data_IF_181828834264
#
_entry.id   IF_181828834264
#
_cell.length_a   1.000
_cell.length_b   1.000
_cell.length_c   1.000
_cell.angle_alpha   90.00
_cell.angle_beta   90.00
_cell.angle_gamma   90.00
#
_symmetry.space_group_name_H-M   'P 1'
#
loop_
_entity.id
_entity.type
_entity.pdbx_description
1 polymer ?
#
# COMPACT_ATOMS: atom_id res chain seq x y z
N UNK A 1 -10.36 27.77 64.67
CA UNK A 1 -12.00 28.69 64.29
C UNK A 1 -12.37 28.16 63.08
N UNK A 2 -13.16 27.38 62.97
CA UNK A 2 -14.41 27.41 62.10
C UNK A 2 -13.82 27.49 60.67
N UNK A 3 -13.72 26.80 59.73
CA UNK A 3 -14.68 25.89 59.04
C UNK A 3 -15.65 26.24 58.19
N UNK A 4 -16.22 25.62 56.74
CA UNK A 4 -16.00 24.17 56.68
C UNK A 4 -16.64 24.18 55.22
N UNK A 5 -16.21 23.02 54.76
CA UNK A 5 -16.21 22.25 53.30
C UNK A 5 -17.18 21.31 53.05
N UNK A 6 -17.49 21.15 52.28
CA UNK A 6 -17.80 20.00 50.92
C UNK A 6 -19.54 19.60 50.87
N UNK A 7 -19.61 19.52 49.53
CA UNK A 7 -20.01 18.45 48.96
C UNK A 7 -21.64 18.01 49.00
N UNK A 8 -22.39 17.04 48.38
CA UNK A 8 -23.14 17.17 47.13
C UNK A 8 -24.54 16.35 46.97
N UNK A 9 -25.74 16.69 46.12
CA UNK A 9 -25.86 15.29 44.93
C UNK A 9 -27.21 15.86 44.30
N UNK A 10 -26.62 15.05 42.65
CA UNK A 10 -27.83 14.70 41.92
C UNK A 10 -29.29 14.53 41.84
N UNK A 11 -29.75 14.38 40.26
CA UNK A 11 -30.68 14.12 39.55
C UNK A 11 -32.04 14.79 40.02
N UNK A 12 -33.14 14.53 38.75
CA UNK A 12 -33.49 13.94 37.19
C UNK A 12 -34.66 14.75 36.93
N UNK A 13 -34.90 14.72 35.52
CA UNK A 13 -35.63 15.07 34.71
C UNK A 13 -37.47 15.15 34.98
N UNK A 14 -38.07 16.36 34.02
CA UNK A 14 -38.84 16.03 32.77
C UNK A 14 -40.30 16.88 33.37
N UNK A 15 -40.72 17.37 32.00
CA UNK A 15 -42.18 17.28 31.42
C UNK A 15 -43.32 18.62 31.70
N UNK A 16 -43.95 19.43 30.83
CA UNK A 16 -45.05 18.98 30.10
C UNK A 16 -45.41 20.05 29.00
N UNK A 17 -45.42 19.86 28.16
CA UNK A 17 -46.70 20.58 26.53
C UNK A 17 -48.10 21.39 27.09
N UNK A 18 -48.43 22.49 26.38
CA UNK A 18 -49.64 22.09 25.57
C UNK A 18 -49.96 23.80 25.06
N UNK A 19 -50.56 23.44 23.72
CA UNK A 19 -51.07 24.37 23.13
C UNK A 19 -51.36 25.69 22.42
N UNK A 20 -51.87 26.22 21.21
CA UNK A 20 -53.67 26.08 20.62
C UNK A 20 -53.15 26.23 19.13
N UNK A 21 -54.37 26.08 18.20
CA UNK A 21 -54.84 26.80 16.88
C UNK A 21 -55.63 27.87 17.00
N UNK A 22 -55.11 28.47 15.89
CA UNK A 22 -56.88 29.24 15.09
C UNK A 22 -56.44 29.35 13.66
N UNK A 23 -57.77 29.31 13.01
CA UNK A 23 -58.00 29.50 12.02
C UNK A 23 -57.76 31.02 11.04
N UNK A 24 -58.12 31.90 9.93
CA UNK A 24 -59.34 33.13 10.07
C UNK A 24 -59.10 33.10 8.02
N UNK A 25 -60.28 32.86 7.30
CA UNK A 25 -60.48 33.04 6.08
C UNK A 25 -60.72 34.51 5.96
N UNK A 26 -61.30 34.71 3.84
CA UNK A 26 -61.87 35.60 3.46
C UNK A 26 -61.28 37.07 3.21
N UNK A 27 -60.92 38.48 2.65
CA UNK A 27 -62.30 38.17 0.94
C UNK A 27 -61.59 38.66 -0.06
N UNK A 28 -62.32 38.50 -1.18
CA UNK A 28 -62.23 39.07 -2.46
C UNK A 28 -61.98 40.59 -2.84
N UNK A 29 -61.72 40.71 -4.34
CA UNK A 29 -62.61 41.83 -5.44
C UNK A 29 -62.05 41.53 -6.69
N UNK A 30 -63.01 41.37 -7.27
CA UNK A 30 -63.58 41.28 -9.06
C UNK A 30 -64.16 42.43 -9.00
N UNK A 31 -63.55 42.39 -10.64
CA UNK A 31 -64.36 43.35 -12.20
C UNK A 31 -63.39 43.44 -13.28
N UNK A 32 -63.41 42.93 -14.60
CA UNK A 32 -65.11 42.58 -15.14
C UNK A 32 -64.55 43.40 -16.84
N UNK A 33 -64.96 41.84 -17.32
CA UNK A 33 -65.36 42.14 -19.06
C UNK A 33 -64.21 42.84 -19.62
N UNK A 34 -64.04 41.75 -21.40
CA UNK A 34 -65.20 41.47 -22.22
C UNK A 34 -64.46 40.28 -22.87
N UNK A 35 -65.23 39.60 -23.81
CA UNK A 35 -65.30 38.56 -24.41
C UNK A 35 -64.31 38.50 -26.16
N UNK A 36 -64.06 37.56 -26.46
CA UNK A 36 -64.00 36.77 -27.84
C UNK A 36 -64.05 35.28 -27.79
N UNK A 37 -64.73 34.78 -28.29
CA UNK A 37 -64.47 32.99 -28.99
C UNK A 37 -63.68 33.15 -29.80
N UNK A 38 -62.44 31.94 -30.26
CA UNK A 38 -62.24 31.59 -31.33
C UNK A 38 -61.60 30.40 -30.83
N UNK A 39 -62.58 29.17 -31.21
CA UNK A 39 -62.18 27.98 -31.49
C UNK A 39 -61.06 27.65 -32.48
N UNK A 40 -59.79 27.33 -31.56
CA UNK A 40 -58.34 26.65 -32.90
C UNK A 40 -58.14 25.49 -32.32
N UNK A 41 -58.14 24.35 -33.10
CA UNK A 41 -57.62 23.38 -33.24
C UNK A 41 -56.29 23.01 -32.28
N UNK A 42 -56.08 22.10 -31.23
CA UNK A 42 -54.90 21.38 -30.92
C UNK A 42 -54.13 21.47 -32.12
N UNK A 43 -52.40 21.69 -31.65
CA UNK A 43 -51.08 21.11 -32.57
C UNK A 43 -50.47 20.78 -30.99
N UNK A 44 -50.31 19.60 -30.83
CA UNK A 44 -49.79 19.26 -29.52
C UNK A 44 -48.16 18.87 -30.40
N UNK A 45 -47.36 19.90 -30.44
CA UNK A 45 -46.08 20.12 -30.69
C UNK A 45 -45.20 20.49 -29.78
N UNK A 46 -45.77 21.06 -28.33
CA UNK A 46 -44.92 21.36 -27.66
C UNK A 46 -43.46 20.43 -27.89
N UNK A 47 -42.42 20.41 -28.42
CA UNK A 47 -41.29 19.55 -28.24
C UNK A 47 -40.31 20.22 -26.72
N UNK A 48 -40.52 19.72 -26.13
CA UNK A 48 -39.82 20.18 -24.89
C UNK A 48 -38.22 19.46 -25.68
N UNK A 49 -37.77 20.96 -25.50
CA UNK A 49 -35.99 20.52 -26.22
C UNK A 49 -35.55 20.41 -24.45
N UNK A 50 -35.44 19.19 -24.77
CA UNK A 50 -34.37 18.57 -23.33
C UNK A 50 -33.55 19.44 -23.34
N UNK A 51 -33.19 20.21 -22.53
CA UNK A 51 -31.54 21.16 -22.29
C UNK A 51 -30.90 20.13 -22.60
N UNK A 52 -30.04 20.30 -23.92
CA UNK A 52 -29.12 19.32 -23.79
C UNK A 52 -27.55 20.52 -23.20
N UNK A 53 -28.23 20.81 -21.82
CA UNK A 53 -26.94 21.27 -21.10
C UNK A 53 -26.07 20.19 -20.44
N UNK A 54 -24.62 21.08 -21.04
CA UNK A 54 -23.73 20.44 -20.06
C UNK A 54 -23.41 20.49 -18.87
N UNK A 55 -23.38 19.84 -17.67
CA UNK A 55 -22.91 19.65 -16.29
C UNK A 55 -22.02 19.51 -16.11
N UNK A 56 -21.14 20.16 -14.87
CA UNK A 56 -19.94 20.50 -14.08
C UNK A 56 -20.02 19.50 -13.37
N UNK A 57 -19.27 18.33 -13.00
CA UNK A 57 -19.04 17.23 -12.11
C UNK A 57 -17.45 17.29 -11.43
N UNK A 58 -17.22 16.93 -10.66
CA UNK A 58 -15.78 16.55 -10.17
C UNK A 58 -15.82 15.33 -9.23
N UNK A 59 -14.63 14.74 -10.22
CA UNK A 59 -14.39 13.20 -9.70
C UNK A 59 -13.27 13.48 -9.21
N UNK A 60 -13.21 12.37 -7.92
CA UNK A 60 -12.14 12.30 -6.68
C UNK A 60 -11.73 11.19 -6.93
N UNK A 61 -10.19 11.52 -6.64
CA UNK A 61 -9.33 9.85 -6.51
C UNK A 61 -8.71 9.67 -5.00
N UNK A 62 -9.26 8.82 -4.27
CA UNK A 62 -8.45 8.92 -2.38
C UNK A 62 -7.86 7.48 -2.67
N UNK A 63 -6.36 8.01 -2.28
CA UNK A 63 -5.84 6.56 -1.78
C UNK A 63 -6.15 5.83 -0.11
N UNK A 64 -6.84 5.02 -0.45
CA UNK A 64 -7.30 4.47 1.12
C UNK A 64 -5.91 3.55 1.41
N UNK A 65 -5.13 3.27 0.77
CA UNK A 65 -4.19 2.16 1.81
C UNK A 65 -3.67 2.15 2.84
N UNK A 66 -3.97 1.25 3.84
CA UNK A 66 -3.45 1.66 5.23
C UNK A 66 -1.48 1.13 4.47
N UNK A 67 -0.77 1.90 5.00
CA UNK A 67 0.61 1.48 5.07
C UNK A 67 1.18 0.20 6.06
N UNK A 68 2.09 -0.72 5.76
CA UNK A 68 2.46 -1.65 6.04
C UNK A 68 4.14 -1.37 6.38
N UNK A 69 4.60 -1.69 7.40
CA UNK A 69 5.76 -1.73 8.05
C UNK A 69 6.98 -2.47 6.94
N UNK A 70 6.18 -3.35 6.30
CA UNK A 70 7.26 -4.33 5.90
C UNK A 70 6.87 -4.85 4.42
N UNK A 71 7.42 -4.85 3.42
CA UNK A 71 6.67 -5.72 2.31
C UNK A 71 6.69 -7.41 1.80
N UNK A 72 7.44 -8.01 2.63
CA UNK A 72 7.61 -9.53 2.72
C UNK A 72 7.74 -9.47 3.89
N UNK A 73 7.44 -10.92 4.60
CA UNK A 73 8.05 -11.39 6.28
C UNK A 73 7.79 -12.63 6.07
N UNK A 74 8.27 -13.16 6.90
CA UNK A 74 8.48 -14.78 7.44
C UNK A 74 9.49 -15.43 8.21
N UNK A 75 9.22 -16.57 8.43
CA UNK A 75 10.38 -17.49 9.44
C UNK A 75 11.03 -18.19 8.40
N UNK A 76 12.00 -18.58 9.63
CA UNK A 76 13.43 -20.05 8.86
C UNK A 76 13.92 -21.14 10.29
N UNK A 77 13.78 -22.08 9.55
CA UNK A 77 13.89 -23.01 10.84
C UNK A 77 14.88 -24.51 10.33
N UNK A 78 15.36 -24.74 10.89
CA UNK A 78 15.91 -26.70 10.61
C UNK A 78 15.41 -27.10 9.85
N UNK A 79 16.29 -28.25 9.01
CA UNK A 79 15.90 -29.34 8.04
C UNK A 79 15.99 -30.56 8.89
N UNK A 80 14.61 -31.27 8.98
CA UNK A 80 13.76 -32.37 9.61
C UNK A 80 14.24 -31.95 11.55
N UNK A 81 14.36 -30.76 11.96
CA UNK A 81 14.30 -30.25 13.25
C UNK A 81 13.72 -28.75 13.16
N UNK A 82 13.30 -28.34 13.82
CA UNK A 82 13.24 -26.61 14.19
C UNK A 82 14.42 -26.09 14.17
N UNK A 83 15.64 -27.06 14.87
CA UNK A 83 16.95 -26.39 15.37
C UNK A 83 17.58 -26.16 14.17
N UNK A 84 18.65 -24.61 13.70
CA UNK A 84 19.53 -25.32 12.68
C UNK A 84 20.84 -25.74 13.80
N UNK A 85 21.48 -27.19 13.45
CA UNK A 85 22.53 -27.63 14.47
C UNK A 85 24.05 -27.03 13.53
N UNK A 86 24.73 -26.71 14.80
CA UNK A 86 26.64 -27.05 13.60
C UNK A 86 26.84 -27.74 12.71
N UNK A 87 27.11 -27.22 11.87
CA UNK A 87 27.08 -27.77 10.39
C UNK A 87 26.01 -27.71 9.40
N UNK A 88 24.79 -27.33 10.19
CA UNK A 88 24.00 -26.92 8.86
C UNK A 88 23.64 -26.21 8.53
N UNK A 89 22.84 -25.01 7.47
CA UNK A 89 22.27 -24.42 6.48
C UNK A 89 20.84 -24.38 5.81
N UNK A 90 20.32 -23.24 5.95
CA UNK A 90 18.89 -23.11 5.39
C UNK A 90 18.93 -21.47 4.41
N UNK A 91 17.91 -21.79 3.27
CA UNK A 91 18.08 -20.59 2.63
C UNK A 91 16.46 -20.14 2.47
N UNK A 92 16.48 -19.16 2.46
CA UNK A 92 14.97 -18.33 2.72
C UNK A 92 15.26 -17.71 1.01
N UNK A 93 13.88 -17.05 0.30
CA UNK A 93 14.13 -16.12 -0.61
C UNK A 93 13.08 -14.73 -0.27
N UNK A 94 13.02 -14.22 -0.73
CA UNK A 94 12.67 -12.83 -0.53
C UNK A 94 12.76 -11.79 -1.78
N UNK A 95 11.78 -10.73 -2.07
CA UNK A 95 11.92 -9.76 -3.06
C UNK A 95 12.37 -8.64 -2.37
N UNK A 96 13.16 -7.42 -3.16
CA UNK A 96 13.57 -6.71 -2.59
C UNK A 96 14.04 -5.37 -3.40
N UNK A 97 13.74 -4.12 -3.38
CA UNK A 97 14.28 -3.25 -4.25
C UNK A 97 15.48 -2.03 -3.49
N UNK A 98 15.94 -1.28 -4.54
CA UNK A 98 16.92 -0.39 -3.36
C UNK A 98 16.10 0.13 -2.26
N UNK A 99 17.37 0.52 -1.82
CA UNK A 99 16.91 1.11 -0.23
C UNK A 99 16.39 0.33 0.49
N UNK A 100 15.43 -0.66 0.61
CA UNK A 100 15.13 -1.92 1.29
C UNK A 100 16.77 -2.54 2.44
N UNK A 101 16.11 -2.71 3.49
CA UNK A 101 17.01 -3.44 4.27
C UNK A 101 16.25 -4.74 4.74
N UNK A 102 16.78 -6.18 4.85
CA UNK A 102 16.38 -7.51 5.66
C UNK A 102 16.73 -7.05 7.16
N UNK A 103 15.99 -7.48 7.72
CA UNK A 103 15.86 -7.83 9.35
C UNK A 103 15.71 -9.10 9.20
N UNK A 104 16.90 -9.87 10.44
CA UNK A 104 16.50 -11.21 10.85
C UNK A 104 16.83 -11.13 12.88
N UNK A 105 16.47 -12.10 12.97
CA UNK A 105 16.24 -12.38 14.23
C UNK A 105 16.63 -14.01 14.87
N UNK A 106 17.25 -14.45 15.52
CA UNK A 106 16.81 -15.93 15.81
C UNK A 106 17.68 -16.20 17.21
N UNK A 107 17.50 -17.44 18.45
CA UNK A 107 18.41 -17.33 19.66
C UNK A 107 19.87 -17.95 19.49
N UNK A 108 20.74 -17.66 20.10
CA UNK A 108 21.66 -18.39 20.54
C UNK A 108 21.66 -19.46 21.32
N UNK A 109 21.24 -20.64 20.85
CA UNK A 109 20.50 -21.46 21.84
C UNK A 109 21.29 -22.20 23.23
N UNK A 110 22.61 -22.48 23.01
CA UNK A 110 23.12 -22.15 24.49
C UNK A 110 23.24 -21.37 25.62
N UNK A 111 22.22 -19.83 25.56
CA UNK A 111 22.39 -19.16 26.09
C UNK A 111 21.06 -19.16 27.15
N UNK A 112 20.96 -18.05 28.25
CA UNK A 112 19.46 -18.06 28.52
C UNK A 112 19.19 -16.75 27.97
N UNK A 113 19.58 -15.90 27.44
CA UNK A 113 18.56 -14.68 26.62
C UNK A 113 19.50 -14.17 25.60
N UNK A 114 20.43 -14.81 24.77
CA UNK A 114 21.47 -14.09 23.60
C UNK A 114 20.80 -14.51 22.39
N UNK A 115 20.61 -13.89 21.31
CA UNK A 115 19.87 -13.99 20.16
C UNK A 115 21.07 -13.31 19.30
N UNK A 116 20.81 -13.56 17.86
CA UNK A 116 21.82 -13.25 16.66
C UNK A 116 20.36 -12.55 15.84
N UNK A 117 21.07 -11.07 15.58
CA UNK A 117 19.70 -9.96 15.06
C UNK A 117 20.93 -9.68 13.85
N UNK A 118 20.39 -8.92 12.95
CA UNK A 118 20.76 -7.86 12.10
C UNK A 118 21.12 -6.81 12.59
N UNK A 119 22.12 -5.68 11.98
CA UNK A 119 22.20 -4.72 12.38
C UNK A 119 21.10 -3.99 11.82
N UNK A 120 20.56 -2.95 12.92
CA UNK A 120 19.77 -2.03 12.66
C UNK A 120 20.52 -0.81 11.84
N UNK A 121 19.70 -0.24 10.26
CA UNK A 121 18.37 -0.99 10.11
C UNK A 121 17.89 -1.86 9.36
N UNK A 122 18.98 -2.94 9.40
CA UNK A 122 18.86 -3.48 8.70
C UNK A 122 20.03 -4.68 7.68
N UNK A 123 20.40 -5.95 6.87
CA UNK A 123 21.29 -5.65 6.05
C UNK A 123 21.04 -4.91 4.99
N UNK A 124 22.25 -4.26 4.39
CA UNK A 124 21.83 -3.05 3.28
C UNK A 124 22.13 -4.20 1.92
N UNK A 125 20.62 -4.39 1.13
CA UNK A 125 20.42 -5.30 0.21
C UNK A 125 21.13 -4.71 -1.10
N UNK A 126 21.04 -3.14 -1.70
CA UNK A 126 21.91 -2.67 -2.74
C UNK A 126 22.86 -2.02 -1.84
N UNK A 127 24.32 -1.56 -2.62
CA UNK A 127 25.11 -0.71 -2.74
C UNK A 127 24.84 0.40 -2.74
N UNK A 128 25.75 1.69 -2.71
CA UNK A 128 25.25 2.89 -3.05
C UNK A 128 25.71 3.46 -4.26
N UNK A 129 25.74 2.64 -4.74
CA UNK A 129 25.66 2.73 -5.96
C UNK A 129 24.42 1.93 -6.87
N UNK A 130 23.46 1.54 -6.24
CA UNK A 130 22.34 0.61 -6.36
C UNK A 130 22.56 -0.94 -6.93
N UNK A 131 23.89 -1.23 -6.96
CA UNK A 131 24.39 -2.68 -7.37
C UNK A 131 23.93 -3.81 -6.15
N UNK A 132 23.17 -4.73 -6.15
CA UNK A 132 22.64 -5.65 -5.45
C UNK A 132 23.78 -6.19 -4.74
N UNK A 133 23.83 -6.23 -3.57
CA UNK A 133 25.07 -7.24 -2.40
C UNK A 133 24.81 -8.52 -2.40
N UNK A 134 25.94 -9.25 -2.81
CA UNK A 134 26.07 -10.37 -3.10
C UNK A 134 27.52 -11.06 -2.39
N UNK A 135 27.29 -12.62 -2.08
CA UNK A 135 28.62 -12.83 -1.25
C UNK A 135 28.07 -12.69 0.14
N UNK A 136 29.23 -13.15 0.75
CA UNK A 136 29.42 -12.73 2.43
C UNK A 136 28.90 -11.25 3.26
N UNK A 137 28.21 -11.50 3.67
CA UNK A 137 27.45 -10.64 4.52
C UNK A 137 27.25 -10.45 5.68
N UNK A 138 28.22 -11.85 6.60
CA UNK A 138 28.23 -12.33 7.81
C UNK A 138 28.78 -11.10 8.55
N UNK A 139 29.12 -9.86 8.45
CA UNK A 139 29.24 -8.79 9.22
C UNK A 139 28.22 -8.04 9.51
N UNK A 140 27.14 -8.39 9.00
CA UNK A 140 26.04 -7.42 9.13
C UNK A 140 25.43 -8.36 10.38
N UNK A 141 25.80 -9.34 11.02
CA UNK A 141 24.68 -9.60 11.90
C UNK A 141 25.69 -9.59 13.18
N UNK A 142 25.20 -9.48 14.09
CA UNK A 142 25.21 -9.39 15.28
C UNK A 142 24.54 -10.55 16.32
N UNK A 143 25.25 -10.45 17.50
CA UNK A 143 25.14 -11.24 19.19
C UNK A 143 24.99 -10.55 19.80
N UNK A 144 23.38 -10.59 20.26
CA UNK A 144 22.77 -9.37 21.40
C UNK A 144 22.38 -10.33 22.77
N UNK A 145 23.28 -9.61 23.75
CA UNK A 145 21.96 -9.90 25.42
C UNK A 145 20.30 -8.92 25.22
N UNK A 146 20.10 -10.00 26.09
CA UNK A 146 18.42 -9.37 25.68
C UNK A 146 18.18 -8.63 27.17
N UNK A 147 18.88 -8.82 28.16
CA UNK A 147 19.46 -7.93 29.13
C UNK A 147 17.96 -8.17 30.27
N UNK A 148 17.62 -9.64 29.94
CA UNK A 148 16.41 -9.93 30.91
C UNK A 148 16.38 -11.35 31.74
N UNK A 149 17.85 -11.88 31.60
CA UNK A 149 18.19 -12.49 32.31
C UNK A 149 20.00 -12.44 32.85
N UNK A 150 20.60 -13.27 33.50
CA UNK A 150 21.77 -13.13 33.19
C UNK A 150 22.34 -14.51 32.82
N UNK A 151 23.28 -14.39 32.08
CA UNK A 151 23.57 -15.23 31.10
C UNK A 151 24.23 -16.35 31.51
N UNK A 152 24.67 -15.84 32.74
CA UNK A 152 25.91 -17.21 33.91
C UNK A 152 24.47 -17.36 35.03
N UNK A 153 23.88 -16.92 35.57
CA UNK A 153 23.09 -17.72 36.75
C UNK A 153 21.39 -18.01 36.58
N UNK A 154 21.12 -17.29 35.15
CA UNK A 154 19.99 -17.52 34.86
C UNK A 154 18.65 -16.69 35.95
N UNK A 155 18.88 -15.60 36.38
CA UNK A 155 19.00 -14.92 37.19
C UNK A 155 17.92 -13.57 36.37
N UNK A 156 16.72 -13.38 36.88
CA UNK A 156 16.08 -12.18 35.71
C UNK A 156 16.60 -11.11 36.27
N UNK A 157 16.79 -10.05 35.20
CA UNK A 157 17.54 -8.77 35.15
C UNK A 157 16.28 -7.77 34.24
N UNK A 158 16.90 -6.60 34.17
CA UNK A 158 16.09 -5.70 33.54
C UNK A 158 16.99 -4.74 33.00
N UNK A 159 17.98 -5.34 32.28
CA UNK A 159 19.16 -4.32 31.62
C UNK A 159 18.66 -3.96 30.29
N UNK A 160 19.11 -2.80 29.57
CA UNK A 160 18.76 -2.42 27.86
C UNK A 160 19.36 -3.38 26.99
N UNK A 161 18.89 -3.90 26.14
CA UNK A 161 19.69 -4.76 25.12
C UNK A 161 21.13 -4.29 24.80
N UNK A 162 22.11 -4.71 24.71
CA UNK A 162 23.34 -4.79 24.27
C UNK A 162 24.02 -5.95 23.39
N UNK A 163 25.03 -5.59 22.53
CA UNK A 163 25.73 -6.64 22.13
C UNK A 163 26.90 -7.02 22.99
N UNK A 164 26.60 -8.60 22.64
CA UNK A 164 27.65 -9.68 23.40
C UNK A 164 28.97 -9.20 23.42
N UNK A 165 29.70 -8.98 24.15
CA UNK A 165 30.99 -8.19 23.84
C UNK A 165 32.50 -9.81 23.62
N UNK A 166 33.19 -9.49 23.07
CA UNK A 166 34.03 -10.51 23.01
C UNK A 166 33.77 -11.80 22.01
N UNK A 167 32.41 -11.74 21.21
CA UNK A 167 31.90 -12.82 20.37
C UNK A 167 31.88 -12.30 19.23
N UNK A 168 32.61 -12.87 18.27
CA UNK A 168 32.74 -12.84 16.50
C UNK A 168 31.39 -13.12 16.00
N UNK A 169 30.02 -12.51 16.29
CA UNK A 169 28.65 -13.15 15.34
C UNK A 169 29.03 -13.68 14.27
N UNK A 170 29.70 -13.24 13.51
CA UNK A 170 30.40 -13.51 11.73
C UNK A 170 30.89 -14.34 11.93
N UNK A 171 31.62 -15.47 12.82
CA UNK A 171 32.27 -16.79 12.77
C UNK A 171 31.08 -17.84 13.01
N UNK A 172 29.81 -17.54 13.73
CA UNK A 172 29.19 -18.26 14.07
C UNK A 172 28.01 -18.37 13.13
N UNK A 173 27.40 -17.26 12.67
CA UNK A 173 26.65 -17.40 11.63
C UNK A 173 26.98 -16.90 10.17
N UNK A 174 27.46 -17.20 9.36
CA UNK A 174 27.62 -17.26 7.91
C UNK A 174 26.49 -16.72 7.22
N UNK A 175 26.47 -15.64 6.73
CA UNK A 175 25.25 -15.19 5.48
C UNK A 175 25.78 -14.79 4.37
N UNK A 176 25.17 -16.08 3.29
CA UNK A 176 25.50 -15.25 2.05
C UNK A 176 24.18 -15.00 0.83
N UNK A 177 24.31 -14.00 0.23
CA UNK A 177 23.20 -13.71 -0.19
C UNK A 177 23.80 -13.84 -2.09
N UNK A 178 22.73 -14.06 -2.98
CA UNK A 178 22.62 -14.28 -4.49
C UNK A 178 21.78 -13.11 -4.20
N UNK A 179 21.45 -12.56 -5.79
CA UNK A 179 19.87 -12.25 -6.49
C UNK A 179 19.97 -12.58 -8.11
N UNK A 180 18.70 -12.36 -7.96
CA UNK A 180 18.05 -12.74 -9.26
C UNK A 180 17.44 -11.13 -9.73
N UNK A 181 18.05 -10.69 -10.83
CA UNK A 181 17.92 -9.23 -11.33
C UNK A 181 16.66 -9.10 -11.91
N UNK A 182 16.30 -10.36 -12.57
CA UNK A 182 15.06 -10.59 -13.35
C UNK A 182 13.83 -10.69 -12.51
N UNK A 183 13.70 -11.12 -11.30
CA UNK A 183 12.52 -11.33 -10.18
C UNK A 183 12.84 -10.04 -9.42
N UNK A 184 14.12 -9.57 -9.14
CA UNK A 184 14.54 -8.78 -8.15
C UNK A 184 14.18 -9.62 -6.86
N UNK A 185 14.22 -10.89 -6.80
CA UNK A 185 14.80 -11.99 -5.25
C UNK A 185 15.96 -11.91 -5.06
N UNK A 186 16.54 -11.89 -3.62
CA UNK A 186 17.22 -12.33 -3.04
C UNK A 186 17.35 -13.45 -2.42
N UNK A 187 18.45 -14.90 -2.34
CA UNK A 187 18.20 -15.81 -1.15
C UNK A 187 19.46 -15.59 -0.22
N UNK A 188 19.01 -15.50 0.80
CA UNK A 188 19.88 -15.54 1.94
C UNK A 188 20.07 -16.92 2.09
N UNK A 189 21.42 -17.67 2.40
CA UNK A 189 21.80 -19.30 3.20
C UNK A 189 21.95 -18.38 4.55
N UNK A 190 21.96 -18.84 5.08
CA UNK A 190 22.02 -19.10 7.27
C UNK A 190 22.67 -20.28 7.22
N UNK A 191 24.09 -20.59 7.30
CA UNK A 191 25.24 -21.67 7.72
C UNK A 191 25.16 -21.31 9.53
N UNK A 192 24.81 -22.59 10.34
CA UNK A 192 25.64 -22.68 11.65
C UNK A 192 27.20 -22.89 11.37
N UNK A 193 27.77 -21.99 11.50
CA UNK A 193 29.54 -22.27 11.35
C UNK A 193 30.13 -22.19 13.03
N UNK A 194 29.59 -22.13 14.25
CA UNK A 194 29.39 -22.19 15.37
C UNK A 194 30.13 -23.94 15.80
N UNK A 195 29.62 -24.78 15.25
CA UNK A 195 30.86 -25.96 15.33
C UNK A 195 32.16 -26.25 16.17
N UNK A 196 32.57 -26.86 17.29
CA UNK A 196 34.15 -26.96 17.40
C UNK A 196 34.87 -25.14 17.79
N UNK A 197 34.05 -24.46 18.05
CA UNK A 197 33.86 -23.21 18.81
C UNK A 197 33.81 -23.10 20.03
N UNK A 198 34.42 -22.13 20.91
CA UNK A 198 34.37 -22.03 22.15
C UNK A 198 32.65 -21.50 22.26
N UNK A 199 32.11 -20.91 21.46
CA UNK A 199 30.80 -20.46 21.16
C UNK A 199 29.61 -21.78 20.38
N UNK A 200 30.46 -22.87 20.52
CA UNK A 200 29.04 -23.90 20.05
C UNK A 200 27.72 -23.80 20.24
N UNK A 201 26.97 -23.80 19.20
CA UNK A 201 25.38 -23.34 19.70
C UNK A 201 24.44 -23.76 18.33
N UNK A 202 23.17 -24.63 18.78
CA UNK A 202 22.31 -24.58 17.77
C UNK A 202 21.44 -23.18 17.97
N UNK A 203 20.93 -22.59 16.34
CA UNK A 203 19.97 -21.22 16.47
C UNK A 203 18.82 -22.58 16.68
N UNK A 204 17.85 -21.08 16.99
CA UNK A 204 16.31 -21.52 17.03
C UNK A 204 15.80 -21.49 15.90
N UNK A 205 14.59 -21.53 15.53
CA UNK A 205 13.96 -20.91 14.50
C UNK A 205 13.83 -19.60 14.70
N UNK A 206 14.52 -18.77 13.54
CA UNK A 206 14.25 -17.62 13.68
C UNK A 206 13.02 -16.68 12.58
N UNK A 207 12.78 -15.05 12.48
CA UNK A 207 12.15 -14.56 12.01
C UNK A 207 13.08 -13.51 10.73
N UNK A 208 12.36 -13.07 9.98
CA UNK A 208 12.69 -12.38 8.83
C UNK A 208 11.67 -11.23 8.38
N UNK A 209 12.22 -10.29 8.28
CA UNK A 209 11.26 -9.00 7.33
C UNK A 209 12.23 -8.30 6.20
N UNK A 210 11.21 -7.83 5.02
CA UNK A 210 12.14 -6.54 4.50
C UNK A 210 11.43 -5.11 4.40
N UNK A 211 12.28 -4.42 4.76
CA UNK A 211 11.79 -3.21 5.22
C UNK A 211 10.83 -2.76 3.99
N UNK A 212 9.33 -1.94 4.38
CA UNK A 212 9.23 -0.91 3.22
C UNK A 212 9.48 0.12 3.04
N UNK A 213 9.56 0.94 1.97
CA UNK A 213 10.33 2.13 1.42
C UNK A 213 9.23 2.92 0.80
N UNK A 214 9.00 4.10 1.08
CA UNK A 214 8.05 5.25 0.51
C UNK A 214 8.33 5.84 -0.66
N UNK A 215 9.53 5.97 -1.27
CA UNK A 215 9.99 7.00 -1.82
C UNK A 215 10.93 7.95 -1.89
N UNK A 216 11.20 7.72 0.09
CA UNK A 216 12.06 9.14 0.89
C UNK A 216 12.58 7.99 1.97
N UNK A 217 12.05 7.51 2.83
CA UNK A 217 12.47 6.82 3.42
C UNK A 217 12.06 5.36 4.09
N UNK A 218 12.57 4.31 4.85
CA UNK A 218 11.99 3.07 5.50
C UNK A 218 11.17 3.55 6.65
N UNK A 219 10.07 2.64 5.93
CA UNK A 219 8.47 3.07 7.14
C UNK A 219 9.18 2.64 8.78
N UNK A 220 9.95 2.06 9.09
CA UNK A 220 10.53 1.56 10.14
C UNK A 220 11.90 0.81 9.88
N UNK A 221 12.70 1.84 10.80
CA UNK A 221 14.04 1.07 11.10
C UNK A 221 14.93 0.54 11.87
N UNK A 222 13.93 0.09 13.06
CA UNK A 222 14.05 -0.58 14.26
C UNK A 222 12.99 -1.90 14.36
N UNK A 223 12.63 -2.52 13.67
CA UNK A 223 11.18 -3.15 13.87
C UNK A 223 11.23 -4.17 14.63
N UNK A 224 12.40 -4.80 15.43
CA UNK A 224 12.32 -6.02 15.82
C UNK A 224 12.88 -5.47 17.86
N UNK A 225 13.87 -4.61 17.62
CA UNK A 225 14.39 -3.70 18.72
C UNK A 225 15.25 -2.78 18.40
N UNK A 226 15.28 -1.91 19.71
CA UNK A 226 16.43 -0.82 19.48
C UNK A 226 17.39 -1.38 20.71
N UNK A 227 18.27 -0.92 19.95
CA UNK A 227 19.78 -0.98 20.81
C UNK A 227 20.14 -0.22 21.89
N UNK A 228 20.60 -0.71 23.23
CA UNK A 228 20.34 0.43 23.88
C UNK A 228 18.97 0.55 24.89
N UNK A 229 17.88 0.09 24.27
CA UNK A 229 17.00 0.23 25.66
C UNK A 229 16.28 -0.88 25.74
N UNK A 230 14.96 -1.05 26.93
CA UNK A 230 15.01 -2.17 27.19
C UNK A 230 14.30 -3.32 26.42
N UNK A 231 13.94 -4.61 26.46
CA UNK A 231 13.59 -6.02 25.83
C UNK A 231 12.20 -5.69 25.45
N UNK A 232 11.49 -6.25 24.09
CA UNK A 232 10.09 -6.15 24.49
C UNK A 232 9.75 -7.93 24.17
N UNK A 233 8.34 -7.91 24.31
CA UNK A 233 7.54 -9.23 24.83
C UNK A 233 8.00 -9.78 23.33
N UNK A 234 8.19 -9.65 22.37
CA UNK A 234 8.41 -10.60 21.17
C UNK A 234 10.20 -10.94 20.91
N UNK A 235 11.05 -10.09 20.90
CA UNK A 235 12.43 -10.93 20.89
C UNK A 235 12.51 -11.18 22.36
N UNK A 236 12.08 -10.73 24.03
CA UNK A 236 12.73 -11.89 24.77
C UNK A 236 11.88 -13.01 24.64
N UNK A 237 10.61 -13.79 24.11
CA UNK A 237 10.12 -14.99 23.59
C UNK A 237 11.36 -15.68 22.82
N UNK A 238 11.86 -15.04 21.83
CA UNK A 238 13.10 -15.39 20.85
C UNK A 238 14.03 -16.10 21.74
N UNK A 239 14.60 -14.30 22.42
CA UNK A 239 16.13 -14.47 23.01
C UNK A 239 16.00 -15.45 24.02
N UNK A 240 15.23 -16.06 24.61
CA UNK A 240 15.09 -17.03 26.23
C UNK A 240 14.41 -18.08 25.50
N UNK A 241 13.81 -18.69 24.82
CA UNK A 241 13.00 -19.71 24.42
C UNK A 241 12.74 -20.50 22.57
N UNK A 242 13.68 -19.33 21.65
CA UNK A 242 13.90 -19.48 20.37
C UNK A 242 12.27 -19.28 19.83
N UNK A 243 10.71 -18.61 20.86
CA UNK A 243 9.83 -18.69 20.27
C UNK A 243 9.58 -17.73 19.66
N UNK A 244 8.87 -17.75 18.25
CA UNK A 244 8.98 -16.50 17.23
C UNK A 244 7.71 -16.08 17.08
N UNK A 245 6.33 -16.97 18.04
CA UNK A 245 4.85 -17.23 17.73
C UNK A 245 4.69 -15.70 18.07
N UNK A 246 4.81 -14.82 18.82
CA UNK A 246 4.50 -13.29 18.97
C UNK A 246 4.82 -12.53 18.14
N UNK A 247 6.22 -12.70 17.70
CA UNK A 247 7.31 -11.82 16.81
C UNK A 247 6.61 -12.14 15.16
N UNK A 248 5.88 -13.52 14.78
CA UNK A 248 5.56 -13.71 13.73
C UNK A 248 4.00 -13.11 13.01
N UNK A 249 3.24 -13.06 14.84
CA UNK A 249 1.64 -12.45 14.70
C UNK A 249 2.16 -10.92 14.74
N UNK A 250 2.78 -10.20 14.83
CA UNK A 250 3.50 -9.03 14.68
C UNK A 250 3.82 -8.72 12.92
N UNK A 251 4.60 -9.26 12.74
CA UNK A 251 4.85 -9.43 11.16
C UNK A 251 3.75 -9.35 10.24
N UNK A 252 2.91 -10.49 10.21
CA UNK A 252 1.66 -10.66 9.74
C UNK A 252 0.92 -9.44 9.85
N UNK A 253 0.68 -8.93 11.02
CA UNK A 253 -0.41 -7.33 10.46
C UNK A 253 0.37 -6.57 10.43
N UNK A 254 1.89 -6.48 10.08
CA UNK A 254 2.03 -5.52 9.56
C UNK A 254 3.18 -5.94 8.29
N UNK A 255 2.96 -7.03 7.35
CA UNK A 255 3.45 -6.89 6.24
C UNK A 255 2.26 -7.09 5.45
N UNK A 256 2.10 -5.88 4.19
CA UNK A 256 1.75 -5.90 2.84
C UNK A 256 1.98 -5.01 2.14
N UNK A 257 1.39 -5.09 0.93
CA UNK A 257 1.74 -4.46 -0.21
C UNK A 257 1.04 -2.77 -0.18
N UNK A 258 1.60 -2.05 0.04
CA UNK A 258 1.44 -0.51 0.08
C UNK A 258 1.38 -0.25 -1.67
N UNK A 259 0.74 1.33 -2.04
CA UNK A 259 1.30 1.90 -3.03
C UNK A 259 0.77 3.14 -3.05
N UNK A 260 1.77 4.57 -3.99
CA UNK A 260 1.14 5.69 -4.22
C UNK A 260 0.23 5.43 -5.73
N UNK A 261 -0.86 6.35 -5.75
CA UNK A 261 -1.29 6.77 -6.88
C UNK A 261 -0.95 7.62 -8.41
N UNK A 262 -0.35 7.30 -9.08
CA UNK A 262 0.18 8.46 -9.98
C UNK A 262 -1.33 9.84 -9.99
N UNK A 263 -0.80 11.07 -10.70
CA UNK A 263 -1.67 11.84 -10.97
C UNK A 263 -2.75 11.04 -11.68
N UNK A 264 -4.23 11.03 -11.94
CA UNK A 264 -5.14 10.51 -12.35
C UNK A 264 -5.63 11.57 -13.94
N UNK A 265 -5.63 10.48 -14.67
CA UNK A 265 -6.14 11.47 -15.96
C UNK A 265 -7.60 10.78 -16.41
N UNK A 266 -8.46 12.00 -16.29
CA UNK A 266 -9.60 11.59 -16.56
C UNK A 266 -10.35 12.18 -17.95
N UNK A 267 -11.08 11.15 -18.59
CA UNK A 267 -11.26 11.22 -20.29
C UNK A 267 -12.92 11.40 -20.36
N UNK A 268 -13.64 12.70 -21.14
CA UNK A 268 -15.23 12.54 -21.36
C UNK A 268 -15.01 12.02 -22.81
N UNK A 269 -16.09 10.80 -23.56
CA UNK A 269 -15.66 11.10 -24.61
C UNK A 269 -16.75 10.06 -25.18
N UNK A 270 -17.17 9.97 -26.52
CA UNK A 270 -18.97 9.38 -27.06
C UNK A 270 -18.56 8.05 -28.05
N UNK A 271 -19.64 7.25 -27.63
CA UNK A 271 -18.80 5.84 -28.37
C UNK A 271 -18.75 4.85 -27.69
N UNK A 272 -18.54 3.76 -28.14
CA UNK A 272 -18.76 2.50 -26.98
C UNK A 272 -17.33 1.23 -26.27
N UNK A 273 -16.20 2.25 -26.99
CA UNK A 273 -15.06 2.14 -26.97
C UNK A 273 -14.19 2.92 -25.90
N UNK A 274 -14.13 2.20 -24.96
CA UNK A 274 -12.46 3.07 -24.12
C UNK A 274 -11.90 3.09 -24.54
N UNK A 275 -11.37 4.85 -24.86
CA UNK A 275 -10.35 5.24 -26.05
C UNK A 275 -8.48 5.50 -24.93
N UNK A 276 -8.94 5.02 -23.48
CA UNK A 276 -7.94 4.53 -22.75
C UNK A 276 -6.82 3.84 -22.91
N UNK A 277 -8.11 2.28 -23.11
CA UNK A 277 -7.19 0.80 -23.42
C UNK A 277 -8.43 0.03 -24.12
N UNK A 278 -7.84 -1.37 -24.61
CA UNK A 278 -9.05 -2.10 -25.16
C UNK A 278 -8.19 -3.57 -24.43
N UNK A 279 -9.43 -3.85 -23.35
CA UNK A 279 -9.05 -5.54 -22.58
C UNK A 279 -8.60 -6.48 -23.57
N UNK A 280 -7.50 -7.43 -23.71
CA UNK A 280 -7.04 -8.15 -24.62
C UNK A 280 -6.26 -7.88 -25.75
N UNK A 281 -6.02 -6.65 -26.00
CA UNK A 281 -4.90 -5.98 -26.76
C UNK A 281 -3.79 -5.60 -26.33
N UNK A 282 -2.53 -5.76 -26.89
CA UNK A 282 -1.45 -4.95 -26.48
C UNK A 282 -1.89 -3.11 -26.51
N UNK A 283 -0.48 -2.93 -25.44
CA UNK A 283 -0.73 -1.31 -25.52
C UNK A 283 -0.48 -0.28 -26.84
N UNK A 284 -1.51 0.49 -26.90
CA UNK A 284 -1.64 0.75 -28.44
C UNK A 284 -0.45 2.18 -28.55
N UNK A 285 0.65 2.19 -27.83
CA UNK A 285 1.76 3.11 -28.03
C UNK A 285 1.02 4.65 -28.08
N UNK A 286 -0.25 4.80 -27.53
CA UNK A 286 -0.62 5.75 -27.53
C UNK A 286 -0.09 6.98 -25.90
N UNK A 287 0.20 6.28 -25.12
CA UNK A 287 0.67 6.62 -23.71
C UNK A 287 0.30 6.27 -22.59
N UNK A 288 -0.62 4.83 -22.55
CA UNK A 288 -0.66 3.61 -21.51
C UNK A 288 0.80 3.51 -21.06
N UNK A 289 1.33 3.27 -21.40
CA UNK A 289 2.99 2.81 -20.96
C UNK A 289 3.65 3.70 -19.94
N UNK A 290 3.34 5.04 -20.78
CA UNK A 290 3.91 5.93 -19.89
C UNK A 290 3.28 6.37 -18.37
N UNK A 291 1.99 5.85 -18.48
CA UNK A 291 0.96 6.26 -16.68
C UNK A 291 1.58 5.20 -16.51
N UNK A 292 1.30 3.92 -16.54
CA UNK A 292 1.39 2.60 -15.97
C UNK A 292 2.65 2.64 -15.43
N UNK A 293 3.75 2.81 -16.11
CA UNK A 293 5.15 2.55 -15.36
C UNK A 293 5.67 3.72 -15.01
N UNK A 294 5.39 4.91 -15.34
CA UNK A 294 5.93 5.93 -14.39
C UNK A 294 5.33 6.80 -14.24
N UNK A 295 3.75 7.04 -14.30
CA UNK A 295 2.49 8.05 -13.86
C UNK A 295 2.66 9.33 -14.75
N UNK A 296 3.36 9.17 -15.97
CA UNK A 296 3.48 10.32 -16.51
C UNK A 296 2.17 10.68 -17.99
N UNK A 297 1.09 11.36 -17.31
CA UNK A 297 0.16 11.70 -18.34
C UNK A 297 0.37 12.27 -19.47
N UNK A 298 1.20 12.79 -19.80
CA UNK A 298 1.34 13.88 -20.82
C UNK A 298 1.23 13.65 -22.49
N UNK A 299 1.59 11.95 -22.83
CA UNK A 299 1.61 11.30 -23.73
C UNK A 299 0.28 11.16 -23.74
N UNK A 300 -0.35 10.27 -23.13
CA UNK A 300 -1.94 9.81 -23.82
C UNK A 300 -2.74 11.28 -23.66
N UNK A 301 -2.45 12.11 -22.72
CA UNK A 301 -3.13 13.75 -23.02
C UNK A 301 -3.06 13.81 -24.17
N UNK A 302 -1.69 14.05 -24.85
CA UNK A 302 -1.96 14.76 -25.93
C UNK A 302 -2.74 13.73 -26.98
N UNK A 303 -2.42 12.45 -26.85
CA UNK A 303 -2.57 11.64 -27.99
C UNK A 303 -4.75 11.71 -28.28
N UNK A 304 -5.22 11.71 -26.93
CA UNK A 304 -6.23 11.60 -26.60
C UNK A 304 -7.23 12.85 -26.86
N UNK A 305 -6.31 14.10 -27.27
CA UNK A 305 -6.95 15.73 -27.39
C UNK A 305 -7.13 15.51 -28.80
N UNK A 306 -6.82 15.05 -29.62
CA UNK A 306 -6.83 14.18 -31.34
C UNK A 306 -7.93 13.43 -31.45
N UNK A 307 -8.55 12.93 -30.91
CA UNK A 307 -9.54 12.01 -30.89
C UNK A 307 -10.92 13.01 -31.24
N UNK A 308 -11.72 12.09 -32.14
CA UNK A 308 -13.25 13.13 -32.47
C UNK A 308 -14.39 12.45 -31.61
N UNK A 309 -14.02 11.22 -31.24
CA UNK A 309 -15.03 11.50 -30.17
C UNK A 309 -14.54 11.77 -28.32
N UNK A 310 -13.46 11.97 -28.37
CA UNK A 310 -12.77 12.69 -26.91
C UNK A 310 -13.63 14.37 -26.81
N UNK A 311 -14.44 14.38 -26.05
CA UNK A 311 -15.02 15.85 -25.33
C UNK A 311 -14.05 15.94 -24.66
N UNK A 312 -13.49 16.05 -23.57
CA UNK A 312 -12.33 16.82 -22.62
C UNK A 312 -11.24 15.59 -22.10
N UNK A 313 -10.10 16.53 -21.69
CA UNK A 313 -9.16 15.19 -20.72
C UNK A 313 -8.63 16.26 -20.18
N UNK A 314 -8.52 15.97 -19.04
CA UNK A 314 -8.26 16.54 -17.14
C UNK A 314 -7.64 15.75 -16.42
N UNK A 315 -6.79 16.33 -15.73
CA UNK A 315 -5.57 15.70 -14.73
C UNK A 315 -6.14 15.68 -13.56
N UNK A 316 -5.93 14.95 -12.75
CA UNK A 316 -6.35 15.09 -11.05
C UNK A 316 -5.01 14.88 -10.58
N UNK A 317 -4.73 15.65 -9.93
CA UNK A 317 -2.86 16.37 -8.86
C UNK A 317 -2.21 16.18 -10.12
N UNK A 318 -1.01 16.41 -9.51
CA UNK A 318 0.09 16.77 -10.03
C UNK A 318 1.92 16.18 -9.61
N UNK A 319 1.48 15.40 -8.61
CA UNK A 319 2.23 14.34 -8.00
C UNK A 319 1.41 13.18 -7.47
N UNK A 320 2.50 12.02 -7.18
CA UNK A 320 1.93 11.13 -6.71
C UNK A 320 1.24 11.35 -5.29
N UNK A 321 -0.25 10.48 -4.96
CA UNK A 321 -1.11 10.21 -4.32
C UNK A 321 -1.18 9.26 -3.39
N UNK A 322 -0.10 9.79 -2.14
CA UNK A 322 0.43 9.18 -0.48
C UNK A 322 -1.10 7.97 -0.08
N UNK A 323 -0.93 7.37 0.74
CA UNK A 323 -1.45 6.94 1.15
C UNK A 323 -2.60 8.01 2.28
N UNK A 324 -3.84 7.48 2.76
CA UNK A 324 -4.70 8.68 3.22
C UNK A 324 -4.64 10.23 2.22
N UNK A 325 -4.37 10.26 1.35
CA UNK A 325 -4.51 11.71 0.46
C UNK A 325 -5.33 11.66 -1.06
N UNK A 326 -6.08 12.69 -1.17
CA UNK A 326 -6.67 12.58 -2.41
C UNK A 326 -6.39 13.88 -3.16
N UNK A 327 -6.82 13.36 -4.72
CA UNK A 327 -6.61 14.67 -5.55
C UNK A 327 -8.42 14.35 -6.22
N UNK A 328 -8.01 15.55 -7.15
CA UNK A 328 -9.88 15.81 -7.74
C UNK A 328 -9.34 16.31 -8.78
N UNK A 329 -10.18 16.78 -9.79
CA UNK A 329 -10.72 17.25 -10.84
C UNK A 329 -12.20 18.14 -11.70
N UNK A 330 -12.12 18.72 -11.91
CA UNK A 330 -13.81 19.31 -12.79
C UNK A 330 -13.38 19.06 -14.16
N UNK A 331 -14.84 18.18 -14.54
CA UNK A 331 -15.11 17.70 -16.08
C UNK A 331 -16.20 18.30 -16.32
N UNK A 332 -16.94 18.81 -17.59
CA UNK A 332 -18.02 18.99 -18.25
C UNK A 332 -18.41 17.46 -18.91
N UNK A 333 -19.69 17.53 -18.79
CA UNK A 333 -20.52 16.18 -19.47
C UNK A 333 -21.90 17.12 -20.37
N UNK A 334 -22.61 16.02 -21.46
CA UNK A 334 -23.57 15.96 -21.80
C UNK A 334 -24.35 15.16 -21.54
N UNK A 335 -25.56 14.76 -22.01
CA UNK A 335 -26.54 13.52 -21.77
C UNK A 335 -26.06 12.85 -22.91
N UNK A 336 -25.47 11.87 -22.79
CA UNK A 336 -25.00 10.55 -23.27
C UNK A 336 -23.46 10.36 -23.52
N UNK A 337 -22.77 11.39 -22.76
CA UNK A 337 -21.47 11.38 -22.77
C UNK A 337 -21.24 10.09 -21.87
N UNK A 338 -19.82 9.40 -21.95
CA UNK A 338 -19.69 8.55 -20.99
C UNK A 338 -17.77 8.94 -20.53
N UNK A 339 -17.47 8.31 -19.65
CA UNK A 339 -16.47 8.82 -18.45
C UNK A 339 -14.90 7.66 -18.59
N UNK A 340 -13.85 7.61 -18.45
CA UNK A 340 -13.25 7.17 -18.62
C UNK A 340 -12.08 7.79 -17.93
N UNK A 341 -11.19 6.83 -16.61
CA UNK A 341 -9.90 6.82 -15.75
C UNK A 341 -9.17 6.40 -15.55
N UNK A 342 -7.37 6.08 -15.41
CA UNK A 342 -6.31 5.88 -15.32
C UNK A 342 -5.82 6.39 -14.01
N UNK A 343 -5.16 5.77 -13.46
CA UNK A 343 -3.92 5.95 -12.20
C UNK A 343 -3.24 5.22 -12.21
N UNK A 344 -1.90 5.15 -11.76
CA UNK A 344 -0.69 4.21 -11.78
C UNK A 344 -0.51 3.19 -10.71
N UNK A 345 -0.62 2.40 -10.09
CA UNK A 345 -0.21 0.92 -9.19
C UNK A 345 1.20 1.68 -8.61
N UNK A 346 1.44 2.90 -8.31
CA UNK A 346 2.83 3.69 -8.34
C UNK A 346 4.26 2.40 -7.86
N UNK A 347 3.42 1.55 -7.54
CA UNK A 347 4.77 0.21 -6.60
C UNK A 347 4.95 -0.94 -7.66
N UNK A 348 3.93 -0.78 -9.06
CA UNK A 348 4.45 -2.08 -10.09
C UNK A 348 5.10 -1.94 -10.94
N UNK A 349 5.75 -2.84 -11.79
CA UNK A 349 6.44 -2.38 -13.17
C UNK A 349 5.77 -1.67 -13.72
N UNK A 350 3.99 -2.14 -14.08
CA UNK A 350 3.42 -1.47 -15.35
C UNK A 350 1.73 -1.82 -15.44
N UNK A 351 1.51 -1.39 -13.75
CA UNK A 351 0.36 -1.73 -13.19
C UNK A 351 -0.62 -0.15 -13.32
N UNK A 352 -1.99 -0.35 -13.85
CA UNK A 352 -3.19 0.59 -13.67
C UNK A 352 -4.48 0.39 -13.27
N UNK A 353 -4.85 1.60 -12.42
CA UNK A 353 -6.35 1.35 -11.97
C UNK A 353 -7.17 2.16 -13.07
N UNK A 354 -8.00 1.76 -13.60
CA UNK A 354 -8.92 2.03 -14.69
C UNK A 354 -10.46 1.64 -14.12
N UNK A 355 -11.57 1.92 -15.16
CA UNK A 355 -12.91 1.40 -15.16
C UNK A 355 -12.90 0.54 -15.87
N UNK A 356 -13.56 -0.95 -15.19
CA UNK A 356 -13.40 -1.54 -16.63
C UNK A 356 -15.10 -1.47 -17.34
N UNK A 357 -16.06 -1.49 -16.52
CA UNK A 357 -17.33 -0.93 -17.66
C UNK A 357 -17.45 0.44 -17.99
N UNK A 358 -18.22 0.63 -19.03
CA UNK A 358 -18.64 1.65 -19.52
C UNK A 358 -19.29 2.52 -18.61
N UNK A 359 -19.04 3.88 -18.17
CA UNK A 359 -19.58 4.99 -17.31
C UNK A 359 -19.78 6.15 -17.65
N UNK A 360 -21.91 6.51 -17.33
CA UNK A 360 -22.38 7.57 -17.94
C UNK A 360 -21.63 8.85 -17.68
N UNK A 361 -20.74 9.50 -17.90
CA UNK A 361 -20.35 11.07 -17.42
C UNK A 361 -20.85 11.40 -16.50
N UNK A 362 -22.61 11.88 -16.28
CA UNK A 362 -23.52 11.99 -15.30
C UNK A 362 -23.92 11.21 -14.29
N UNK A 363 -23.40 9.97 -14.04
CA UNK A 363 -23.34 9.50 -13.13
C UNK A 363 -22.96 9.97 -12.08
N UNK A 364 -23.02 9.96 -10.66
CA UNK A 364 -22.78 10.61 -9.43
C UNK A 364 -23.20 8.74 -8.26
N UNK A 365 -21.74 9.35 -7.56
CA UNK A 365 -21.58 8.31 -5.98
C UNK A 365 -20.44 7.31 -6.10
N UNK A 366 -20.42 6.68 -5.97
CA UNK A 366 -19.25 5.71 -5.69
C UNK A 366 -18.54 4.87 -6.99
N UNK A 367 -17.49 4.71 -7.57
CA UNK A 367 -17.41 4.39 -8.40
C UNK A 367 -16.28 3.21 -8.37
N UNK A 368 -15.85 2.96 -7.33
CA UNK A 368 -14.97 1.60 -6.43
C UNK A 368 -15.01 0.44 -7.23
N UNK A 369 -16.25 -0.28 -7.10
CA UNK A 369 -16.99 -1.03 -7.72
C UNK A 369 -16.21 -1.63 -9.23
N UNK A 370 -16.32 -0.47 -9.58
CA UNK A 370 -16.36 -0.32 -11.25
C UNK A 370 -14.75 -0.29 -11.69
N UNK A 371 -14.11 0.30 -10.62
CA UNK A 371 -12.64 0.23 -10.94
C UNK A 371 -12.09 -1.43 -10.96
N UNK A 372 -11.13 -1.54 -12.05
CA UNK A 372 -9.74 -2.66 -12.19
C UNK A 372 -8.21 -2.35 -11.59
N UNK A 373 -7.65 -3.18 -11.04
CA UNK A 373 -5.73 -3.29 -11.09
C UNK A 373 -6.18 -3.83 -12.98
N UNK A 374 -5.73 -3.62 -14.02
CA UNK A 374 -4.69 -3.99 -14.78
C UNK A 374 -3.14 -3.99 -14.89
N UNK A 375 -2.60 -4.87 -15.75
CA UNK A 375 -1.71 -4.80 -16.24
C UNK A 375 -1.37 -4.61 -17.84
N UNK A 376 -0.70 -3.47 -18.01
CA UNK A 376 -0.79 -3.19 -19.71
C UNK A 376 0.02 -4.20 -20.46
N UNK A 377 1.00 -4.99 -19.95
CA UNK A 377 1.88 -5.61 -20.73
C UNK A 377 2.98 -5.21 -21.79
N UNK A 378 3.67 -4.45 -20.96
CA UNK A 378 4.62 -3.70 -21.39
C UNK A 378 5.78 -3.83 -19.97
N UNK A 379 5.96 -4.32 -19.36
CA UNK A 379 7.06 -4.15 -18.34
C UNK A 379 6.57 -5.38 -17.88
N UNK A 380 7.81 -6.56 -17.90
CA UNK A 380 7.98 -7.63 -16.59
C UNK A 380 7.46 -7.29 -15.42
N UNK A 381 6.65 -8.03 -15.06
CA UNK A 381 6.42 -7.75 -13.13
C UNK A 381 7.49 -8.25 -12.19
N UNK A 382 7.82 -7.74 -11.18
CA UNK A 382 8.33 -8.02 -10.08
C UNK A 382 7.08 -7.76 -8.76
N UNK A 383 7.80 -8.02 -8.07
CA UNK A 383 7.11 -8.14 -6.21
C UNK A 383 6.76 -6.80 -6.36
N UNK A 384 5.21 -6.40 -5.94
CA UNK A 384 4.94 -4.67 -5.81
C UNK A 384 5.56 -4.39 -4.75
N UNK A 385 6.04 -3.36 -4.90
CA UNK A 385 6.80 -2.50 -4.11
C UNK A 385 8.36 -3.16 -2.95
N UNK A 386 8.41 -3.91 -4.04
CA UNK A 386 9.87 -4.84 -3.99
C UNK A 386 10.68 -4.93 -5.19
N UNK A 387 10.66 -4.68 -6.35
CA UNK A 387 10.96 -4.84 -7.32
C UNK A 387 12.27 -3.77 -8.28
N UNK A 388 13.55 -4.17 -8.19
CA UNK A 388 14.56 -3.21 -8.54
C UNK A 388 14.05 -2.63 -10.13
N UNK A 389 13.75 -2.82 -10.86
CA UNK A 389 12.57 -2.31 -12.31
C UNK A 389 11.82 -1.58 -11.78
N UNK A 390 11.54 -1.52 -10.45
CA UNK A 390 10.25 -0.42 -10.84
C UNK A 390 10.28 1.13 -10.39
N UNK A 391 9.83 2.03 -10.83
CA UNK A 391 9.77 3.52 -10.88
C UNK A 391 10.04 3.76 -9.41
N UNK A 392 9.58 3.44 -8.36
CA UNK A 392 9.87 3.61 -6.72
C UNK A 392 11.13 3.93 -6.54
N UNK A 393 12.07 2.84 -7.33
CA UNK A 393 13.25 2.21 -7.15
C UNK A 393 14.15 3.00 -8.14
N UNK A 394 13.97 4.16 -8.80
CA UNK A 394 14.46 4.64 -9.70
C UNK A 394 14.79 3.67 -10.96
N UNK A 395 14.06 2.59 -10.86
CA UNK A 395 14.12 1.28 -12.24
C UNK A 395 13.55 1.87 -13.54
N UNK A 396 13.68 0.94 -14.03
CA UNK A 396 13.66 0.98 -15.25
C UNK A 396 12.50 -0.39 -15.99
N UNK A 397 11.41 -0.63 -16.35
CA UNK A 397 10.57 -2.01 -16.01
C UNK A 397 11.19 -2.50 -17.52
N UNK A 398 11.72 -3.88 -17.51
CA UNK A 398 12.27 -4.78 -18.59
C UNK A 398 11.01 -4.96 -19.95
N UNK A 399 11.26 -3.95 -20.86
CA UNK A 399 10.19 -4.31 -21.74
C UNK A 399 9.79 -5.87 -22.33
N UNK A 400 7.74 -6.12 -22.42
CA UNK A 400 7.49 -6.99 -23.20
C UNK A 400 6.25 -6.44 -23.95
N UNK A 401 5.74 -7.21 -24.47
CA UNK A 401 4.59 -7.01 -25.03
C UNK A 401 3.07 -8.39 -25.17
N UNK A 402 3.10 -7.85 -24.11
CA UNK A 402 1.52 -8.66 -23.73
C UNK A 402 0.08 -7.92 -24.05
N UNK A 403 -0.82 -8.89 -24.24
CA UNK A 403 -2.43 -8.44 -23.97
C UNK A 403 -2.31 -7.50 -22.84
N UNK A 404 -3.27 -6.22 -22.37
CA UNK A 404 -3.37 -5.90 -21.13
C UNK A 404 -4.55 -6.78 -20.62
N UNK A 405 -4.18 -7.10 -19.61
CA UNK A 405 -5.50 -8.06 -18.37
C UNK A 405 -5.55 -7.56 -17.42
N UNK A 406 -6.45 -8.02 -16.81
CA UNK A 406 -6.64 -8.28 -15.13
C UNK A 406 -5.10 -8.42 -14.54
N UNK A 407 -5.01 -8.04 -13.41
CA UNK A 407 -3.88 -8.21 -12.76
C UNK A 407 -4.03 -9.54 -11.44
N UNK A 408 -3.63 -10.47 -11.89
CA UNK A 408 -3.55 -12.25 -11.76
C UNK A 408 -3.66 -12.19 -9.75
N UNK A 409 -3.44 -13.66 -9.54
CA UNK A 409 -3.11 -13.63 -8.01
C UNK A 409 -1.51 -14.30 -7.59
N UNK A 410 -1.09 -13.93 -8.48
CA UNK A 410 0.94 -14.66 -8.25
C UNK A 410 1.40 -13.28 -7.20
N UNK A 411 0.74 -11.92 -6.91
CA UNK A 411 1.24 -11.74 -5.83
C UNK A 411 0.05 -11.09 -5.34
N UNK A 412 0.19 -10.84 -3.42
CA UNK A 412 -1.09 -10.65 -2.84
C UNK A 412 -1.54 -9.12 -2.53
N UNK A 413 -1.87 -8.37 -3.96
CA UNK A 413 -2.00 -7.77 -3.67
C UNK A 413 -3.73 -7.53 -3.15
N UNK A 414 -3.31 -5.97 -2.71
CA UNK A 414 -4.89 -5.86 -1.52
C UNK A 414 -6.18 -5.61 -2.74
N UNK A 415 -7.08 -5.79 -2.68
CA UNK A 415 -8.48 -6.00 -3.19
C UNK A 415 -8.58 -3.96 -3.18
N UNK A 416 -9.17 -4.15 -5.01
CA UNK A 416 -9.00 -2.66 -5.39
C UNK A 416 -10.11 -1.45 -4.23
N UNK A 417 -11.11 -1.39 -3.62
CA UNK A 417 -11.55 -1.06 -2.32
C UNK A 417 -10.98 -0.69 -1.31
N UNK A 418 -9.41 -1.45 -1.13
CA UNK A 418 -8.73 -0.99 0.00
C UNK A 418 -7.10 -0.29 -0.48
N UNK A 419 -7.54 0.12 -1.56
CA UNK A 419 -6.36 1.02 -2.25
C UNK A 419 -6.93 2.15 -2.80
N UNK A 420 -7.95 2.34 -3.94
CA UNK A 420 -8.67 3.85 -4.75
C UNK A 420 -9.75 3.12 -4.22
N UNK A 421 -10.30 4.75 -3.47
CA UNK A 421 -11.84 4.87 -3.70
C UNK A 421 -12.09 6.48 -4.91
N UNK A 422 -12.93 5.76 -5.78
CA UNK A 422 -13.22 6.53 -7.03
C UNK A 422 -14.78 7.39 -6.83
N UNK A 423 -14.80 8.68 -6.59
CA UNK A 423 -15.87 9.07 -6.39
C UNK A 423 -16.55 10.49 -8.07
N UNK A 424 -17.83 10.28 -7.97
CA UNK A 424 -18.07 11.13 -8.71
C UNK A 424 -19.36 12.00 -7.86
N UNK A 425 -19.27 13.65 -7.40
CA UNK A 425 -19.66 14.31 -7.16
C UNK A 425 -20.83 14.97 -8.06
#
# INVERSE_FOLDING_TARGET
MSGFANLPDSSCVTKILFMKKNLFKTASLAAGILSTFILTSCDDNDHMMMENTSVQRTITFENVVTPKDFVESGSFQGTGSPVILPGQSVSITFSAGKTQALMLATMYGASKDWFFASKQPGIKLFDDNGNAVTGDVSSQVLLWDNGTKNDMSGQVESKPIAQVPNVNASQLMKLNLTYNDVSSEFTLTISNNSGGTANETPFSPGVWAVSNYNGSQLLNNAPFFTANALSNPEITDIAQMGNISKMMMKLNANTGIMTGLSPALVVVYTGDKNPVYELGQTDAGKGLKEISQSGNVSKLQTSLKTLPNVKGVYVAGSAPVTPGNKVMTQFTAAPGDKIAYVTMFGFSNDWFYANEQSIDANAKGDLTSKTTLFDSGTGVDQYPGAGNRQALFGGTPQSESKPIAKVGSIFPVPAVQNVIKVTIN
#
